data_IF_374808254381
#
_entry.id   IF_374808254381
#
_cell.length_a   1.000
_cell.length_b   1.000
_cell.length_c   1.000
_cell.angle_alpha   90.00
_cell.angle_beta   90.00
_cell.angle_gamma   90.00
#
_symmetry.space_group_name_H-M   'P 1'
#
loop_
_entity.id
_entity.type
_entity.pdbx_description
1 polymer ?
#
# COMPACT_ATOMS: atom_id res chain seq x y z
N UNK A 1 5.51 23.31 5.94
CA UNK A 1 3.64 23.26 4.74
C UNK A 1 2.88 24.61 5.57
N UNK A 2 2.51 24.57 6.66
CA UNK A 2 1.38 25.26 7.11
C UNK A 2 1.49 26.77 6.41
N UNK A 3 2.15 27.92 6.19
CA UNK A 3 2.50 28.85 5.34
C UNK A 3 1.26 28.72 3.97
N UNK A 4 2.61 27.73 2.82
CA UNK A 4 1.88 27.17 1.78
C UNK A 4 0.61 26.82 1.72
N UNK A 5 0.27 26.44 2.58
CA UNK A 5 -1.55 25.62 3.03
C UNK A 5 -2.12 27.38 2.99
N UNK A 6 -1.95 27.71 4.11
CA UNK A 6 -2.20 29.48 4.23
C UNK A 6 -2.87 29.96 3.06
N UNK A 7 -1.38 30.39 2.03
CA UNK A 7 -1.56 30.73 0.76
C UNK A 7 -2.52 30.22 -0.52
N UNK A 8 -2.34 29.08 -0.32
CA UNK A 8 -3.61 28.34 -0.87
C UNK A 8 -5.13 28.09 -0.84
N UNK A 9 -5.09 28.45 0.81
CA UNK A 9 -6.60 28.09 1.10
C UNK A 9 -6.75 29.64 0.87
N UNK A 10 -6.29 30.23 0.50
CA UNK A 10 -6.98 31.57 0.83
C UNK A 10 -6.40 32.30 -1.06
N UNK A 11 -6.32 31.96 -1.72
CA UNK A 11 -5.21 32.13 -3.14
C UNK A 11 -6.41 32.14 -4.43
N UNK A 12 -6.33 33.25 -5.25
CA UNK A 12 -6.50 33.17 -6.79
C UNK A 12 -6.05 32.94 -7.76
N UNK A 13 -6.77 32.90 -8.69
CA UNK A 13 -6.01 32.90 -10.04
C UNK A 13 -4.53 33.30 -10.10
N UNK A 14 -4.15 34.36 -9.58
CA UNK A 14 -2.11 34.64 -9.47
C UNK A 14 -1.82 33.53 -9.06
N UNK A 15 -2.04 32.62 -8.15
CA UNK A 15 -1.25 31.68 -7.40
C UNK A 15 -1.20 30.52 -8.91
N UNK A 16 -1.24 30.40 -9.93
CA UNK A 16 -1.25 29.50 -10.30
C UNK A 16 0.22 29.95 -11.32
N UNK A 17 0.95 30.48 -11.84
CA UNK A 17 2.11 30.81 -11.58
C UNK A 17 3.32 30.42 -11.02
N UNK A 18 2.95 30.78 -9.73
CA UNK A 18 3.50 29.92 -8.52
C UNK A 18 3.81 28.68 -8.08
N UNK A 19 3.09 27.77 -8.77
CA UNK A 19 2.59 26.49 -8.97
C UNK A 19 3.39 26.04 -9.97
N UNK A 20 2.99 26.54 -11.50
CA UNK A 20 3.99 26.44 -12.44
C UNK A 20 5.28 26.34 -12.29
N UNK A 21 5.73 27.96 -11.39
CA UNK A 21 7.18 27.90 -11.27
C UNK A 21 7.73 26.56 -10.33
N UNK A 22 7.46 26.21 -9.18
CA UNK A 22 7.65 25.36 -8.25
C UNK A 22 7.96 24.37 -8.88
N UNK A 23 6.44 23.64 -9.79
CA UNK A 23 6.96 22.31 -10.31
C UNK A 23 7.80 22.21 -11.17
N UNK A 24 8.18 23.39 -12.05
CA UNK A 24 9.88 23.23 -12.58
C UNK A 24 11.17 23.33 -11.98
N UNK A 25 11.06 23.93 -11.24
CA UNK A 25 12.17 23.79 -9.61
C UNK A 25 12.03 22.19 -9.05
N UNK A 26 11.07 21.42 -9.96
CA UNK A 26 11.18 19.78 -9.49
C UNK A 26 10.09 19.99 -8.11
N UNK A 27 9.73 20.69 -7.62
CA UNK A 27 8.35 20.41 -6.44
C UNK A 27 7.35 19.18 -7.06
N UNK A 28 7.48 18.32 -6.57
CA UNK A 28 6.63 17.04 -6.31
C UNK A 28 6.56 16.35 -5.28
N UNK A 29 5.32 16.08 -4.91
CA UNK A 29 4.87 15.16 -3.69
C UNK A 29 5.04 16.00 -2.64
N UNK A 30 4.72 17.52 -2.79
CA UNK A 30 4.57 18.34 -1.01
C UNK A 30 3.80 17.74 -0.28
N UNK A 31 3.35 17.00 -0.60
CA UNK A 31 2.73 16.22 1.08
C UNK A 31 3.31 15.48 1.55
N UNK A 32 3.97 14.81 0.84
CA UNK A 32 5.12 14.32 1.88
C UNK A 32 6.14 14.66 2.65
N UNK A 33 6.08 15.39 3.84
CA UNK A 33 7.43 16.16 4.43
C UNK A 33 8.63 16.06 4.38
N UNK A 34 9.33 14.83 4.03
CA UNK A 34 10.27 14.47 3.33
C UNK A 34 10.78 14.65 2.16
N UNK A 35 9.65 15.28 1.47
CA UNK A 35 10.02 15.46 -0.05
C UNK A 35 9.60 16.96 -0.38
N UNK A 36 9.33 17.57 0.54
CA UNK A 36 8.41 19.17 1.00
C UNK A 36 9.67 19.70 1.07
N UNK A 37 10.04 21.09 0.11
CA UNK A 37 11.16 21.71 -0.23
C UNK A 37 10.56 23.41 -0.17
N UNK A 38 10.27 24.05 1.23
CA UNK A 38 10.44 25.39 1.52
C UNK A 38 10.60 26.43 0.55
N UNK A 39 12.32 26.32 0.38
CA UNK A 39 13.05 26.88 -0.50
C UNK A 39 12.69 27.24 -1.84
N UNK A 40 12.14 26.16 -2.59
CA UNK A 40 11.82 26.42 -3.84
C UNK A 40 10.24 26.97 -4.45
N UNK A 41 9.30 26.72 -3.16
CA UNK A 41 8.35 27.57 -2.88
C UNK A 41 8.41 28.95 -2.61
N UNK A 42 9.09 29.53 -1.90
CA UNK A 42 9.80 31.02 -1.32
C UNK A 42 9.95 31.28 -2.93
N UNK A 43 11.07 30.64 -3.52
CA UNK A 43 11.67 31.56 -4.66
C UNK A 43 10.67 31.53 -5.98
N UNK A 44 9.68 30.63 -6.01
CA UNK A 44 8.49 30.30 -6.91
C UNK A 44 7.62 31.77 -6.67
N UNK A 45 7.02 31.74 -5.53
CA UNK A 45 6.28 32.56 -4.87
C UNK A 45 6.99 34.36 -5.34
N UNK A 46 8.07 34.40 -4.96
CA UNK A 46 9.12 35.35 -5.57
C UNK A 46 8.94 35.80 -7.45
N UNK A 47 9.21 34.64 -7.43
CA UNK A 47 9.49 34.71 -9.41
C UNK A 47 8.00 34.99 -10.14
N UNK A 48 7.22 34.84 -9.53
CA UNK A 48 5.86 34.84 -9.50
C UNK A 48 5.34 36.31 -9.35
N UNK A 49 6.02 37.64 -8.37
CA UNK A 49 5.87 38.59 -8.14
C UNK A 49 4.34 38.47 -7.00
N UNK A 50 4.52 37.24 -6.03
CA UNK A 50 3.62 36.93 -4.97
C UNK A 50 4.01 36.87 -3.75
N UNK A 51 3.80 38.18 -2.75
CA UNK A 51 4.03 38.09 -1.59
C UNK A 51 3.10 36.81 -0.83
N UNK A 52 3.54 36.15 0.06
CA UNK A 52 2.87 35.12 0.10
C UNK A 52 2.08 35.62 1.66
N UNK A 53 2.56 36.95 2.10
CA UNK A 53 1.78 37.67 3.39
C UNK A 53 0.31 38.37 3.02
N UNK A 54 0.59 38.48 1.48
CA UNK A 54 -1.26 39.22 0.99
C UNK A 54 -2.29 38.20 1.28
N UNK A 55 -1.96 36.90 1.24
CA UNK A 55 -2.73 35.88 1.31
C UNK A 55 -2.53 35.23 3.23
N UNK A 56 -1.94 35.41 3.47
CA UNK A 56 -2.24 35.02 5.45
C UNK A 56 -2.31 36.27 6.10
N UNK A 57 -1.66 37.03 6.05
CA UNK A 57 -1.69 38.04 7.33
C UNK A 57 -2.70 39.64 6.74
N UNK A 58 -3.26 39.35 5.87
CA UNK A 58 -3.95 40.89 5.91
C UNK A 58 -5.38 40.44 6.42
N UNK A 59 -6.26 41.46 6.80
CA UNK A 59 -7.41 41.46 7.01
C UNK A 59 -8.22 41.73 5.56
N UNK A 60 -9.13 41.22 4.96
CA UNK A 60 -10.15 41.20 3.73
C UNK A 60 -11.36 41.75 4.45
N UNK A 61 -11.67 42.62 4.04
CA UNK A 61 -13.08 43.39 4.06
C UNK A 61 -13.91 43.17 3.07
N UNK A 62 -15.45 42.97 3.74
CA UNK A 62 -16.47 41.97 2.95
C UNK A 62 -17.11 42.41 1.58
N UNK A 63 -16.60 43.92 1.41
CA UNK A 63 -17.16 44.39 0.05
C UNK A 63 -15.93 43.78 -1.37
N UNK A 64 -14.79 43.13 -0.53
CA UNK A 64 -14.07 42.59 -1.27
C UNK A 64 -14.20 41.15 -2.05
N UNK A 65 -14.39 41.08 -3.85
CA UNK A 65 -14.74 39.37 -4.11
C UNK A 65 -13.02 39.03 -3.88
N UNK A 66 -14.04 37.13 -3.14
CA UNK A 66 -13.17 36.81 -2.75
C UNK A 66 -12.65 35.69 -3.92
N UNK A 67 -11.89 34.77 -3.70
CA UNK A 67 -11.43 33.72 -5.07
C UNK A 67 -11.93 32.99 -4.74
N UNK A 68 -12.96 32.30 -3.76
CA UNK A 68 -14.53 31.89 -3.25
C UNK A 68 -16.00 31.89 -3.67
N UNK A 69 -15.55 33.12 -3.80
CA UNK A 69 -17.19 34.08 -4.01
C UNK A 69 -18.37 33.21 -4.99
N UNK A 70 -17.77 32.70 -6.11
CA UNK A 70 -18.28 32.05 -7.36
C UNK A 70 -19.09 30.57 -7.11
N UNK A 71 -18.62 29.82 -5.77
CA UNK A 71 -19.06 28.90 -4.97
C UNK A 71 -20.45 29.39 -4.12
N UNK A 72 -21.35 28.68 -4.85
CA UNK A 72 -22.61 28.33 -3.99
C UNK A 72 -22.70 27.03 -3.35
N UNK A 73 -23.03 27.63 -2.01
CA UNK A 73 -22.67 26.47 -1.28
C UNK A 73 -23.93 26.29 -0.41
N UNK A 74 -25.50 27.51 -1.18
CA UNK A 74 -26.14 27.41 -0.90
C UNK A 74 -26.59 28.52 0.39
N UNK A 75 -25.63 28.35 1.49
CA UNK A 75 -25.39 29.83 2.20
C UNK A 75 -25.32 31.04 1.58
N UNK A 76 -26.18 31.84 2.08
CA UNK A 76 -25.96 33.48 1.62
C UNK A 76 -24.54 34.13 2.40
N UNK A 77 -24.06 35.14 0.99
CA UNK A 77 -22.63 35.53 2.14
C UNK A 77 -22.94 36.74 3.20
N UNK A 78 -23.86 37.29 2.88
CA UNK A 78 -24.82 37.86 4.48
C UNK A 78 -24.90 37.19 5.65
N UNK A 79 -25.20 36.17 5.30
CA UNK A 79 -25.68 34.93 7.13
C UNK A 79 -23.81 34.75 7.08
N UNK A 80 -23.02 34.88 5.98
CA UNK A 80 -21.84 33.63 6.37
C UNK A 80 -21.24 35.18 7.46
N UNK A 81 -21.21 36.61 7.14
CA UNK A 81 -20.57 37.89 7.39
C UNK A 81 -21.04 37.95 8.96
N UNK A 82 -23.24 37.46 8.90
CA UNK A 82 -23.29 37.62 10.18
C UNK A 82 -22.77 36.84 11.31
N UNK A 83 -22.40 35.39 10.80
CA UNK A 83 -21.74 34.47 11.63
C UNK A 83 -20.35 34.29 12.09
N UNK A 84 -20.16 34.96 10.92
CA UNK A 84 -18.42 35.45 11.49
C UNK A 84 -18.69 36.70 12.69
N UNK A 85 -19.42 37.66 12.63
CA UNK A 85 -19.41 38.93 13.61
C UNK A 85 -20.11 38.11 15.17
N UNK A 86 -21.17 37.07 14.99
CA UNK A 86 -21.63 36.45 15.87
C UNK A 86 -20.37 35.27 17.00
N UNK A 87 -19.33 34.99 16.21
CA UNK A 87 -18.41 34.16 16.32
C UNK A 87 -17.09 35.25 16.82
N UNK A 88 -17.12 36.43 16.57
CA UNK A 88 -15.86 37.13 17.38
C UNK A 88 -16.32 38.00 18.36
N UNK A 89 -17.91 38.01 18.81
CA UNK A 89 -18.33 38.32 19.99
C UNK A 89 -19.09 36.78 21.02
N UNK A 90 -17.66 35.67 20.97
CA UNK A 90 -18.46 33.90 21.40
C UNK A 90 -19.97 33.91 21.08
N UNK A 91 -20.88 34.51 20.37
CA UNK A 91 -22.61 33.75 20.38
C UNK A 91 -22.40 33.03 19.38
N UNK A 92 -23.15 31.85 19.86
CA UNK A 92 -23.46 30.55 18.94
C UNK A 92 -24.92 30.73 18.09
N UNK A 93 -24.65 30.17 17.57
CA UNK A 93 -26.45 29.93 16.32
C UNK A 93 -27.12 28.93 16.76
N UNK A 94 -28.36 28.76 17.04
CA UNK A 94 -28.99 27.47 17.48
C UNK A 94 -29.24 27.14 16.05
N UNK A 95 -29.09 25.40 16.63
CA UNK A 95 -29.88 24.03 15.75
C UNK A 95 -31.22 24.90 15.42
N UNK A 96 -31.07 25.21 13.56
CA UNK A 96 -32.49 25.39 13.21
C UNK A 96 -33.46 24.22 13.07
N UNK A 97 -33.06 22.93 13.20
CA UNK A 97 -34.21 21.77 13.20
C UNK A 97 -34.69 22.08 15.20
N UNK A 98 -34.53 22.44 15.67
CA UNK A 98 -34.78 22.37 17.14
C UNK A 98 -35.11 23.59 17.67
N UNK A 99 -34.73 24.65 16.81
CA UNK A 99 -34.84 26.04 17.38
C UNK A 99 -35.12 26.60 16.21
N UNK A 100 -35.09 27.89 15.94
CA UNK A 100 -35.86 28.77 14.95
C UNK A 100 -35.13 28.87 13.83
N UNK A 101 -35.32 29.11 12.31
CA UNK A 101 -34.60 29.19 11.37
C UNK A 101 -33.42 30.31 11.29
N UNK A 102 -32.24 29.97 10.83
CA UNK A 102 -31.42 30.93 11.26
C UNK A 102 -31.54 31.76 9.77
N UNK A 103 -32.13 31.80 8.61
CA UNK A 103 -32.36 32.27 7.24
C UNK A 103 -30.99 32.25 6.55
N UNK A 104 -30.33 31.52 6.66
CA UNK A 104 -29.13 30.87 6.05
C UNK A 104 -29.26 30.65 4.51
N UNK A 105 -30.15 30.71 4.10
CA UNK A 105 -30.45 30.60 2.27
C UNK A 105 -30.50 29.69 1.70
N UNK A 106 -30.05 28.49 2.49
CA UNK A 106 -29.81 26.82 2.05
C UNK A 106 -31.35 26.55 1.58
N UNK A 107 -32.47 26.75 2.46
CA UNK A 107 -33.68 25.97 2.87
C UNK A 107 -34.57 26.65 1.68
N UNK A 108 -34.98 26.65 1.07
CA UNK A 108 -36.32 27.35 0.16
C UNK A 108 -37.89 27.17 1.32
N UNK A 109 -37.79 26.50 1.65
CA UNK A 109 -39.49 25.29 1.91
C UNK A 109 -39.73 24.85 0.63
N UNK A 110 -39.74 24.84 -0.19
CA UNK A 110 -40.38 24.52 -1.41
C UNK A 110 -39.70 23.05 -1.89
N UNK A 111 -38.54 23.53 -2.16
CA UNK A 111 -37.63 22.10 -3.20
C UNK A 111 -37.11 21.53 -2.41
N UNK A 112 -36.10 22.40 -1.29
CA UNK A 112 -35.13 22.55 -0.24
C UNK A 112 -35.54 22.40 0.94
N UNK A 113 -35.21 21.26 2.22
CA UNK A 113 -36.39 21.56 3.54
C UNK A 113 -35.39 20.32 3.84
N UNK A 114 -34.94 21.11 5.34
CA UNK A 114 -34.10 20.29 6.36
C UNK A 114 -35.32 18.49 6.91
N UNK A 115 -34.90 17.25 6.21
CA UNK A 115 -35.95 16.46 7.06
C UNK A 115 -35.13 15.79 7.40
N UNK A 116 -35.98 15.48 8.99
CA UNK A 116 -35.05 14.82 10.24
C UNK A 116 -35.51 13.56 9.26
N UNK A 117 -34.19 12.81 9.77
CA UNK A 117 -34.49 11.39 9.59
C UNK A 117 -35.51 10.95 10.33
N UNK A 118 -36.70 10.28 10.47
CA UNK A 118 -38.14 9.99 10.87
C UNK A 118 -37.72 7.89 10.77
N UNK A 119 -37.56 7.55 11.80
CA UNK A 119 -37.23 6.34 11.98
C UNK A 119 -36.13 6.78 12.14
N UNK A 120 -34.85 5.37 13.62
CA UNK A 120 -33.86 5.69 13.23
C UNK A 120 -33.85 4.77 11.56
N UNK A 121 -32.69 6.15 11.41
CA UNK A 121 -31.73 5.46 10.01
C UNK A 121 -31.07 4.14 10.32
N UNK A 122 -31.73 3.11 10.28
CA UNK A 122 -31.07 1.45 10.28
C UNK A 122 -29.50 2.24 9.82
N UNK A 123 -29.10 2.16 10.73
CA UNK A 123 -27.24 2.01 10.62
C UNK A 123 -27.63 0.89 9.87
N UNK A 124 -27.51 0.59 8.53
CA UNK A 124 -27.59 -0.37 7.97
C UNK A 124 -27.48 -1.65 8.39
N UNK A 125 -28.66 -1.86 8.99
CA UNK A 125 -29.15 -2.96 10.20
C UNK A 125 -27.54 -3.18 11.06
N UNK A 126 -27.14 -2.80 11.57
CA UNK A 126 -25.46 -2.51 11.89
C UNK A 126 -24.49 -3.66 10.76
N UNK A 127 -25.17 -3.59 9.73
CA UNK A 127 -24.53 -5.13 8.95
C UNK A 127 -24.54 -5.98 9.74
N UNK A 128 -26.05 -6.61 10.35
CA UNK A 128 -26.16 -7.84 11.65
C UNK A 128 -24.98 -8.67 11.50
N UNK A 129 -23.86 -8.61 12.15
CA UNK A 129 -22.36 -8.97 12.33
C UNK A 129 -23.13 -10.60 12.15
N UNK A 130 -23.42 -11.46 10.91
CA UNK A 130 -23.67 -12.89 10.84
C UNK A 130 -23.58 -13.33 12.43
N UNK A 131 -24.69 -13.72 12.70
CA UNK A 131 -24.27 -14.62 13.74
C UNK A 131 -23.87 -15.99 13.72
N UNK A 132 -22.80 -15.89 13.03
CA UNK A 132 -21.86 -16.87 12.81
C UNK A 132 -21.49 -17.89 13.84
N UNK A 133 -21.84 -19.34 13.47
CA UNK A 133 -21.67 -20.19 14.22
C UNK A 133 -20.39 -20.08 14.72
N UNK A 134 -20.38 -20.31 16.22
CA UNK A 134 -19.45 -20.12 17.67
C UNK A 134 -18.03 -21.05 16.78
N UNK A 135 -18.39 -22.36 16.24
CA UNK A 135 -17.66 -23.38 15.68
C UNK A 135 -16.36 -22.21 14.48
N UNK A 136 -15.27 -22.14 15.21
CA UNK A 136 -14.28 -21.56 14.44
C UNK A 136 -13.32 -22.60 14.26
N UNK A 137 -13.61 -22.82 12.64
CA UNK A 137 -11.86 -23.29 11.69
C UNK A 137 -11.36 -22.17 11.62
N UNK A 138 -9.96 -22.93 11.39
CA UNK A 138 -8.71 -22.78 11.12
C UNK A 138 -8.39 -23.41 9.56
N UNK A 139 -8.44 -22.65 8.54
CA UNK A 139 -8.29 -23.39 7.33
C UNK A 139 -6.30 -22.50 6.69
N UNK A 140 -5.33 -23.54 6.62
CA UNK A 140 -4.54 -23.29 5.34
C UNK A 140 -4.45 -23.33 4.18
N UNK A 141 -4.98 -22.28 3.20
CA UNK A 141 -4.39 -22.45 1.93
C UNK A 141 -2.62 -22.30 1.44
N UNK A 142 -2.41 -23.19 0.54
CA UNK A 142 -0.91 -22.78 -0.09
C UNK A 142 -1.69 -21.73 -1.67
N UNK A 143 -1.09 -21.01 -2.16
CA UNK A 143 -1.84 -20.55 -3.19
C UNK A 143 -0.07 -20.40 -4.00
N UNK A 144 -0.20 -19.69 -5.68
CA UNK A 144 0.95 -19.34 -5.78
C UNK A 144 0.62 -17.15 -6.60
N UNK A 145 1.68 -16.71 -6.60
CA UNK A 145 1.38 -15.49 -7.36
C UNK A 145 2.66 -14.98 -8.03
N UNK A 146 2.20 -14.94 -9.18
CA UNK A 146 3.12 -15.43 -10.79
C UNK A 146 2.18 -14.60 -11.37
N UNK A 147 2.80 -14.21 -12.79
CA UNK A 147 2.89 -13.00 -13.66
C UNK A 147 2.83 -11.48 -12.91
N UNK A 148 1.84 -10.70 -13.36
CA UNK A 148 2.04 -9.42 -13.34
C UNK A 148 1.50 -9.04 -11.83
N UNK A 149 0.90 -10.02 -11.10
CA UNK A 149 0.61 -9.93 -9.90
C UNK A 149 1.52 -9.93 -8.53
N UNK A 150 3.50 -10.31 -9.19
CA UNK A 150 4.42 -10.26 -8.76
C UNK A 150 4.93 -8.89 -8.06
N UNK A 151 3.94 -8.08 -8.96
CA UNK A 151 4.61 -6.68 -8.25
C UNK A 151 3.85 -6.29 -7.23
N UNK A 152 2.67 -7.20 -6.85
CA UNK A 152 1.80 -6.69 -5.92
C UNK A 152 2.49 -6.65 -4.98
N UNK A 153 3.26 -5.17 -3.52
CA UNK A 153 3.34 -5.65 -2.12
C UNK A 153 2.49 -6.70 -1.21
N UNK A 154 2.73 -6.37 -0.23
CA UNK A 154 2.17 -7.64 0.69
C UNK A 154 1.17 -6.75 1.29
N UNK A 155 1.05 -5.93 1.62
CA UNK A 155 -0.04 -5.19 1.76
C UNK A 155 -1.41 -4.77 0.37
N UNK A 156 -0.62 -4.84 -0.71
CA UNK A 156 -1.91 -4.94 -1.60
C UNK A 156 -2.01 -6.44 -2.28
N UNK A 157 -1.41 -7.07 -1.68
CA UNK A 157 -1.76 -8.75 -1.98
C UNK A 157 -3.07 -9.29 -0.96
N UNK A 158 -2.28 -8.43 0.59
CA UNK A 158 -3.44 -8.72 1.57
C UNK A 158 -5.07 -8.33 1.15
N UNK A 159 -4.91 -6.99 0.70
CA UNK A 159 -5.97 -6.26 0.28
C UNK A 159 -7.16 -6.94 -1.05
N UNK A 160 -6.23 -7.08 -1.98
CA UNK A 160 -6.70 -8.02 -3.31
C UNK A 160 -7.42 -9.98 -2.72
N UNK A 161 -6.69 -10.37 -1.82
CA UNK A 161 -7.03 -11.81 -1.06
C UNK A 161 -8.70 -11.15 -0.57
N UNK A 162 -8.48 -10.16 0.61
CA UNK A 162 -9.59 -10.01 1.77
C UNK A 162 -10.81 -9.75 0.52
N UNK A 163 -10.37 -8.81 -0.58
CA UNK A 163 -11.58 -8.68 -1.55
C UNK A 163 -12.17 -9.89 -2.33
N UNK A 164 -11.34 -10.43 -2.38
CA UNK A 164 -11.78 -11.68 -3.78
C UNK A 164 -12.28 -12.83 -2.41
N UNK A 165 -11.81 -12.59 -0.99
CA UNK A 165 -12.78 -13.55 0.20
C UNK A 165 -14.13 -12.74 0.04
N UNK A 166 -14.37 -11.32 0.70
CA UNK A 166 -15.56 -11.22 0.48
C UNK A 166 -16.34 -10.94 -0.76
N UNK A 167 -15.77 -11.22 -2.05
CA UNK A 167 -16.89 -11.58 -3.25
C UNK A 167 -17.11 -12.99 -3.58
N UNK A 168 -16.12 -13.38 -2.43
CA UNK A 168 -16.49 -15.20 -3.01
C UNK A 168 -17.66 -15.60 -1.72
N UNK A 169 -18.17 -14.17 -0.93
CA UNK A 169 -19.23 -14.80 0.02
C UNK A 169 -18.69 -15.74 1.24
N UNK A 170 -17.96 -15.83 1.88
CA UNK A 170 -16.94 -16.50 2.25
C UNK A 170 -16.77 -16.32 3.87
N UNK A 171 -17.56 -17.15 4.77
CA UNK A 171 -17.80 -16.95 5.97
C UNK A 171 -16.33 -16.16 6.95
N UNK A 172 -15.64 -15.21 6.71
CA UNK A 172 -14.48 -14.98 7.10
C UNK A 172 -15.04 -14.63 8.62
N UNK A 173 -13.96 -14.68 9.82
CA UNK A 173 -13.93 -14.20 10.84
C UNK A 173 -12.97 -12.52 11.03
N UNK A 174 -13.74 -12.03 12.07
CA UNK A 174 -12.84 -10.31 12.48
C UNK A 174 -12.53 -10.16 14.05
N UNK A 175 -11.58 -9.59 14.12
CA UNK A 175 -11.07 -9.32 15.43
C UNK A 175 -12.44 -8.37 15.97
N UNK A 176 -12.04 -8.52 17.45
CA UNK A 176 -13.23 -7.83 18.21
C UNK A 176 -12.44 -6.44 19.27
N UNK A 177 -12.44 -5.85 17.97
CA UNK A 177 -11.90 -4.32 18.22
C UNK A 177 -13.02 -3.08 17.25
N UNK A 178 -12.60 -1.53 17.63
CA UNK A 178 -13.06 -0.74 17.15
C UNK A 178 -13.01 -0.39 15.60
N UNK A 179 -11.82 -1.34 14.82
CA UNK A 179 -11.30 -1.38 13.44
C UNK A 179 -11.47 -3.26 13.43
N UNK A 180 -12.76 -3.16 13.17
CA UNK A 180 -12.75 -5.23 12.81
C UNK A 180 -12.06 -5.48 11.72
N UNK A 181 -10.77 -6.15 12.26
CA UNK A 181 -9.65 -6.71 10.73
C UNK A 181 -10.40 -8.36 10.66
N UNK A 182 -9.80 -8.93 9.50
CA UNK A 182 -10.21 -10.47 8.78
C UNK A 182 -9.21 -10.83 9.57
N UNK A 183 -9.65 -12.38 10.28
CA UNK A 183 -8.88 -12.99 10.87
C UNK A 183 -8.15 -13.75 9.86
N UNK A 184 -6.59 -13.28 9.16
CA UNK A 184 -5.78 -13.32 8.51
C UNK A 184 -4.45 -13.25 8.65
N UNK A 185 -3.83 -14.60 8.63
CA UNK A 185 -2.12 -14.83 8.73
C UNK A 185 -1.51 -15.10 7.60
N UNK A 186 -0.32 -14.47 7.11
CA UNK A 186 -0.16 -14.62 5.90
C UNK A 186 1.71 -15.24 6.64
N UNK A 187 2.06 -16.51 5.25
CA UNK A 187 3.27 -16.90 5.96
C UNK A 187 4.56 -15.70 5.46
N UNK A 188 5.71 -15.70 5.31
CA UNK A 188 6.52 -14.65 5.14
C UNK A 188 6.37 -14.07 3.74
N UNK A 189 6.50 -12.99 4.15
CA UNK A 189 6.09 -11.88 2.29
C UNK A 189 6.78 -11.96 1.51
N UNK A 190 6.84 -12.66 0.43
CA UNK A 190 7.33 -12.62 -0.83
C UNK A 190 7.97 -11.16 -1.52
N UNK A 191 9.09 -10.80 -1.36
CA UNK A 191 9.59 -9.70 -2.23
C UNK A 191 9.09 -9.67 -3.44
N UNK A 192 9.28 -8.25 -3.68
CA UNK A 192 8.10 -7.74 -5.18
C UNK A 192 9.17 -7.75 -5.93
N UNK A 193 8.62 -8.38 -7.20
CA UNK A 193 9.12 -8.88 -8.22
C UNK A 193 9.24 -10.20 -8.60
N UNK A 194 9.26 -11.13 -7.11
CA UNK A 194 9.68 -12.70 -7.40
C UNK A 194 8.56 -13.45 -7.88
N UNK A 195 8.36 -14.16 -8.07
CA UNK A 195 7.17 -14.98 -8.07
C UNK A 195 7.14 -16.05 -7.43
N UNK A 196 6.00 -17.07 -6.97
CA UNK A 196 6.03 -18.03 -6.50
C UNK A 196 4.89 -19.14 -6.41
N UNK A 197 5.18 -20.08 -6.16
CA UNK A 197 4.27 -21.39 -6.72
C UNK A 197 3.78 -22.06 -5.12
N UNK A 198 4.39 -21.66 -4.27
CA UNK A 198 4.48 -22.64 -2.85
C UNK A 198 4.64 -21.46 -1.52
N UNK A 199 3.17 -20.33 -1.57
CA UNK A 199 3.12 -19.52 -0.33
C UNK A 199 1.75 -20.26 0.30
N UNK A 200 1.94 -19.68 1.41
CA UNK A 200 0.68 -20.45 2.34
C UNK A 200 0.37 -18.69 3.22
N UNK A 201 -0.91 -19.45 3.29
CA UNK A 201 -1.60 -18.14 4.45
C UNK A 201 -2.76 -19.26 4.98
N UNK A 202 -2.84 -18.65 6.56
CA UNK A 202 -4.38 -18.98 7.09
C UNK A 202 -5.37 -18.29 7.46
N UNK A 203 -6.77 -18.76 7.33
CA UNK A 203 -8.10 -17.98 7.57
C UNK A 203 -8.79 -18.74 8.56
N UNK A 204 -9.26 -17.73 9.46
CA UNK A 204 -10.25 -18.14 10.41
C UNK A 204 -11.82 -18.25 9.71
N UNK A 205 -12.31 -19.03 9.67
CA UNK A 205 -14.14 -19.29 9.37
C UNK A 205 -15.09 -19.29 10.31
N UNK A 206 -16.17 -19.59 10.05
CA UNK A 206 -16.83 -19.61 10.82
C UNK A 206 -17.86 -20.64 10.19
N UNK A 207 -17.81 -21.44 10.91
CA UNK A 207 -18.72 -22.57 10.04
C UNK A 207 -17.94 -23.77 9.07
N UNK A 208 -18.28 -24.78 9.22
CA UNK A 208 -17.81 -26.20 8.04
C UNK A 208 -17.84 -25.48 6.69
N UNK A 209 -16.92 -25.14 6.16
CA UNK A 209 -16.92 -25.17 4.57
C UNK A 209 -15.65 -26.00 3.79
N UNK A 210 -16.23 -26.86 3.27
CA UNK A 210 -15.75 -28.16 1.82
C UNK A 210 -14.25 -27.12 1.50
N UNK A 211 -13.08 -27.58 1.94
CA UNK A 211 -11.94 -27.25 1.36
C UNK A 211 -11.97 -27.05 -0.08
N UNK A 212 -12.46 -27.70 -0.92
CA UNK A 212 -12.40 -27.25 -2.48
C UNK A 212 -12.68 -26.61 -3.20
N UNK A 213 -14.23 -26.93 -2.28
CA UNK A 213 -15.25 -26.15 -3.17
C UNK A 213 -15.08 -24.33 -2.33
N UNK A 214 -14.23 -24.10 -1.15
CA UNK A 214 -13.68 -22.74 -1.06
C UNK A 214 -13.02 -22.36 -2.42
N UNK A 215 -11.70 -23.64 -2.55
CA UNK A 215 -10.32 -22.89 -3.31
C UNK A 215 -10.84 -22.91 -4.89
N UNK A 216 -12.52 -23.35 -5.13
CA UNK A 216 -12.97 -22.63 -6.45
C UNK A 216 -13.81 -21.49 -6.36
N UNK A 217 -14.17 -21.30 -4.93
CA UNK A 217 -15.42 -20.18 -5.39
C UNK A 217 -13.94 -18.90 -4.82
N UNK A 218 -12.89 -18.80 -4.34
CA UNK A 218 -11.63 -18.07 -4.52
C UNK A 218 -11.62 -17.81 -5.61
N UNK A 219 -10.64 -18.49 -6.45
CA UNK A 219 -10.20 -18.54 -7.85
C UNK A 219 -10.87 -17.84 -8.77
N UNK A 220 -12.53 -18.19 -8.70
CA UNK A 220 -13.41 -17.28 -9.33
C UNK A 220 -12.61 -15.83 -9.26
N UNK A 221 -13.17 -15.44 -8.03
CA UNK A 221 -12.91 -14.11 -7.58
C UNK A 221 -11.64 -12.82 -7.69
N UNK A 222 -10.32 -13.56 -7.48
CA UNK A 222 -9.07 -13.59 -7.74
C UNK A 222 -8.62 -13.21 -8.91
N UNK A 223 -7.95 -11.96 -8.77
CA UNK A 223 -7.12 -11.63 -10.49
C UNK A 223 -5.97 -12.75 -10.48
N UNK A 224 -5.99 -12.21 -12.28
CA UNK A 224 -4.99 -12.98 -12.85
C UNK A 224 -3.51 -12.44 -12.15
N UNK A 225 -2.64 -14.14 -12.16
CA UNK A 225 -1.41 -14.21 -11.26
C UNK A 225 -1.38 -14.68 -9.93
N UNK A 226 -2.80 -14.45 -9.35
CA UNK A 226 -3.07 -15.06 -7.77
C UNK A 226 -4.07 -16.31 -8.17
N UNK A 227 -3.22 -17.49 -7.71
CA UNK A 227 -4.04 -18.60 -7.40
C UNK A 227 -3.88 -19.72 -6.20
N UNK A 228 -5.10 -20.15 -5.59
CA UNK A 228 -4.92 -21.16 -4.77
C UNK A 228 -5.02 -22.13 -5.07
N UNK A 229 -4.14 -23.16 -4.77
CA UNK A 229 -3.69 -24.54 -5.18
C UNK A 229 -4.84 -25.44 -4.51
N UNK A 230 -4.32 -25.11 -3.02
CA UNK A 230 -4.99 -26.33 -2.07
C UNK A 230 -5.55 -25.75 -1.02
N UNK A 231 -6.42 -26.58 -0.22
CA UNK A 231 -6.88 -25.77 1.08
C UNK A 231 -7.29 -27.09 2.14
N UNK A 232 -6.88 -26.68 3.51
CA UNK A 232 -7.11 -28.12 4.76
C UNK A 232 -7.46 -27.53 5.70
N UNK A 233 -8.11 -27.81 6.42
CA UNK A 233 -8.24 -27.81 8.04
C UNK A 233 -7.40 -27.92 8.70
N UNK A 234 -6.97 -27.36 9.85
CA UNK A 234 -5.64 -27.34 11.22
C UNK A 234 -6.65 -26.99 12.58
N UNK A 235 -5.73 -27.85 13.49
CA UNK A 235 -6.14 -27.53 14.91
C UNK A 235 -5.76 -26.12 14.92
N UNK A 236 -5.88 -25.20 16.04
CA UNK A 236 -6.12 -23.66 16.11
C UNK A 236 -4.90 -23.05 16.55
N UNK A 237 -4.04 -23.99 17.23
CA UNK A 237 -2.42 -24.29 17.55
C UNK A 237 -1.47 -24.51 16.46
N UNK A 238 -1.65 -24.48 15.62
CA UNK A 238 -0.47 -24.87 14.45
C UNK A 238 0.33 -23.36 13.66
N UNK A 239 1.46 -23.33 14.17
CA UNK A 239 1.94 -21.91 13.48
C UNK A 239 1.87 -22.14 11.61
N UNK A 240 2.20 -20.79 10.91
CA UNK A 240 2.39 -20.98 9.67
C UNK A 240 3.86 -21.53 9.61
N UNK A 241 3.86 -22.16 8.51
CA UNK A 241 5.36 -23.00 8.66
C UNK A 241 6.50 -21.33 8.21
N UNK A 242 7.55 -21.94 8.54
CA UNK A 242 8.59 -20.96 8.57
C UNK A 242 9.75 -21.74 7.97
N UNK A 243 9.68 -21.41 6.87
CA UNK A 243 10.78 -22.52 5.98
C UNK A 243 11.89 -22.03 6.51
N UNK A 244 13.06 -22.98 7.03
CA UNK A 244 14.29 -23.17 7.69
C UNK A 244 15.40 -22.84 6.49
N UNK A 245 15.02 -23.23 4.67
CA UNK A 245 15.34 -22.76 3.75
C UNK A 245 14.39 -22.79 2.27
N UNK A 246 14.79 -22.00 1.58
CA UNK A 246 14.09 -21.06 0.36
C UNK A 246 14.61 -21.94 -1.57
N UNK A 247 14.14 -22.63 -1.80
CA UNK A 247 14.43 -22.83 -3.43
C UNK A 247 13.94 -21.58 -4.12
N UNK A 248 15.05 -21.38 -5.23
CA UNK A 248 14.18 -20.65 -6.22
C UNK A 248 15.01 -21.55 -7.65
N UNK A 249 13.97 -20.86 -8.33
CA UNK A 249 14.71 -21.04 -9.63
C UNK A 249 14.84 -19.76 -10.61
N UNK A 250 15.92 -19.45 -11.23
CA UNK A 250 16.60 -18.06 -11.58
C UNK A 250 16.72 -18.21 -12.97
N UNK A 251 15.65 -17.43 -14.35
CA UNK A 251 16.38 -17.89 -15.55
C UNK A 251 17.01 -16.73 -15.61
N UNK A 252 17.93 -16.69 -16.65
CA UNK A 252 19.35 -15.72 -16.48
C UNK A 252 18.88 -15.44 -18.19
N UNK A 253 18.52 -16.03 -18.87
CA UNK A 253 17.75 -15.70 -20.22
C UNK A 253 16.74 -14.58 -20.57
N UNK A 254 16.16 -14.32 -19.32
CA UNK A 254 14.87 -13.49 -19.44
C UNK A 254 15.20 -11.78 -18.59
N UNK A 255 17.17 -12.23 -18.45
CA UNK A 255 17.65 -10.80 -17.49
C UNK A 255 17.12 -9.43 -18.26
N UNK A 256 18.42 -8.46 -17.87
CA UNK A 256 18.20 -7.57 -18.45
C UNK A 256 18.97 -7.14 -19.48
N UNK A 257 18.37 -6.18 -20.86
CA UNK A 257 18.93 -6.18 -21.93
C UNK A 257 20.44 -5.99 -21.30
N UNK A 258 21.70 -6.27 -22.71
CA UNK A 258 22.79 -6.64 -22.40
C UNK A 258 23.26 -7.63 -21.28
N UNK A 259 22.46 -8.11 -20.78
CA UNK A 259 23.21 -9.68 -20.25
C UNK A 259 23.97 -10.23 -20.66
N UNK A 260 24.87 -10.43 -21.49
CA UNK A 260 25.91 -11.63 -22.38
C UNK A 260 26.19 -12.35 -21.76
N UNK A 261 26.01 -13.72 -21.79
CA UNK A 261 26.24 -14.15 -20.49
C UNK A 261 25.93 -16.62 -21.33
N UNK A 262 27.20 -16.85 -21.76
CA UNK A 262 26.88 -17.98 -21.89
C UNK A 262 27.38 -19.10 -20.74
N UNK A 263 26.95 -20.34 -20.98
CA UNK A 263 27.10 -21.44 -19.78
C UNK A 263 28.18 -21.62 -19.63
N UNK A 264 29.42 -21.47 -20.05
CA UNK A 264 31.27 -21.85 -20.11
C UNK A 264 31.16 -20.43 -18.77
N UNK A 265 31.15 -19.12 -19.24
CA UNK A 265 31.13 -18.16 -18.30
C UNK A 265 30.42 -18.19 -16.90
N UNK A 266 28.89 -18.45 -17.05
CA UNK A 266 28.33 -19.20 -15.75
C UNK A 266 28.86 -20.39 -14.73
N UNK A 267 29.18 -21.09 -15.61
CA UNK A 267 30.32 -22.71 -14.58
C UNK A 267 31.15 -21.80 -14.24
N UNK A 268 32.10 -20.78 -14.34
CA UNK A 268 33.22 -20.38 -13.70
C UNK A 268 33.11 -19.38 -12.60
N UNK A 269 31.59 -18.46 -12.75
CA UNK A 269 31.36 -17.81 -11.61
C UNK A 269 31.28 -18.52 -10.83
N UNK A 270 29.96 -19.59 -11.03
CA UNK A 270 29.57 -20.64 -10.29
C UNK A 270 30.81 -20.79 -9.19
N UNK A 271 31.69 -21.43 -9.74
CA UNK A 271 33.02 -22.38 -9.01
C UNK A 271 33.76 -21.63 -8.24
N UNK A 272 33.93 -19.79 -8.90
CA UNK A 272 34.84 -19.17 -8.20
C UNK A 272 33.67 -18.83 -6.53
N UNK A 273 32.78 -18.27 -6.92
CA UNK A 273 31.49 -18.09 -5.86
C UNK A 273 31.56 -18.80 -4.73
N UNK A 274 31.30 -20.69 -5.19
CA UNK A 274 31.16 -21.81 -4.23
C UNK A 274 32.45 -21.50 -3.71
N UNK A 275 33.74 -21.49 -4.30
CA UNK A 275 35.51 -21.73 -3.79
C UNK A 275 35.81 -20.48 -2.47
N UNK A 276 34.85 -19.56 -2.40
CA UNK A 276 35.18 -18.07 -1.60
C UNK A 276 34.21 -19.11 -0.48
N UNK A 277 35.61 -18.90 0.87
CA UNK A 277 34.90 -18.82 2.16
C UNK A 277 33.56 -17.92 2.78
N UNK A 278 33.90 -16.37 2.51
CA UNK A 278 32.95 -15.50 3.12
C UNK A 278 32.83 -14.08 1.53
N UNK A 279 31.57 -14.14 1.32
CA UNK A 279 31.04 -12.78 0.60
C UNK A 279 30.23 -11.54 1.64
N UNK A 280 30.99 -10.83 1.80
CA UNK A 280 30.53 -9.41 2.47
C UNK A 280 29.98 -8.48 1.61
N UNK A 281 28.60 -8.57 2.22
CA UNK A 281 28.20 -7.33 0.66
C UNK A 281 26.93 -6.45 1.56
N UNK A 282 27.08 -4.92 1.69
CA UNK A 282 26.35 -4.19 2.49
C UNK A 282 24.94 -3.79 1.90
N UNK A 283 23.79 -4.44 2.56
CA UNK A 283 22.21 -4.39 2.48
C UNK A 283 21.78 -2.86 2.82
N UNK A 284 21.38 -2.17 1.87
CA UNK A 284 20.91 -1.03 2.77
C UNK A 284 19.29 -1.28 2.46
N UNK A 285 19.00 -1.02 3.71
CA UNK A 285 17.27 -1.06 4.28
C UNK A 285 16.67 0.10 4.98
N UNK A 286 15.52 0.97 3.97
CA UNK A 286 15.13 1.86 4.82
C UNK A 286 16.05 2.74 5.24
N UNK A 287 16.95 3.48 4.38
CA UNK A 287 18.28 4.22 4.85
C UNK A 287 19.65 3.43 5.82
N UNK A 288 19.17 2.50 6.45
CA UNK A 288 20.41 1.91 7.26
C UNK A 288 20.85 0.97 6.38
N UNK A 289 22.51 0.85 6.26
CA UNK A 289 23.08 -0.08 5.81
C UNK A 289 23.57 -1.46 6.41
N UNK A 290 23.70 -2.29 6.32
CA UNK A 290 23.88 -3.21 7.31
C UNK A 290 24.69 -4.31 6.20
N UNK A 291 25.66 -4.99 7.04
CA UNK A 291 26.84 -5.57 6.41
C UNK A 291 25.93 -7.39 6.43
N UNK A 292 25.99 -8.15 5.72
CA UNK A 292 25.93 -9.32 5.68
C UNK A 292 26.76 -10.25 4.67
N UNK A 293 27.07 -11.22 5.19
CA UNK A 293 27.98 -12.37 4.56
C UNK A 293 26.74 -13.33 3.69
N UNK A 294 26.93 -13.41 2.25
CA UNK A 294 26.25 -14.30 1.52
C UNK A 294 26.42 -15.59 1.93
N UNK A 295 28.02 -15.97 1.65
CA UNK A 295 28.54 -17.26 1.78
C UNK A 295 27.69 -18.34 1.97
N UNK A 296 27.41 -17.93 3.74
CA UNK A 296 27.47 -19.51 5.46
C UNK A 296 25.59 -19.55 4.68
N UNK A 297 24.66 -18.25 4.05
CA UNK A 297 23.55 -18.24 3.91
C UNK A 297 23.41 -18.93 2.49
N UNK A 298 24.05 -18.98 1.57
CA UNK A 298 23.59 -20.38 0.48
C UNK A 298 24.43 -21.43 0.97
N UNK A 299 23.19 -22.23 0.69
CA UNK A 299 23.06 -23.73 1.17
C UNK A 299 23.84 -24.38 -0.53
N UNK A 300 23.23 -24.03 -1.34
CA UNK A 300 23.58 -24.58 -2.60
C UNK A 300 23.19 -23.77 -4.10
N UNK A 301 24.07 -23.56 -4.84
CA UNK A 301 23.66 -22.90 -5.90
C UNK A 301 24.24 -23.41 -7.36
N UNK A 302 23.61 -23.77 -8.26
CA UNK A 302 24.07 -24.76 -9.29
C UNK A 302 23.17 -24.41 -10.61
N UNK A 303 23.70 -24.76 -12.14
CA UNK A 303 23.02 -24.65 -13.12
C UNK A 303 22.62 -26.19 -13.19
N UNK A 304 21.31 -25.77 -13.81
CA UNK A 304 20.36 -26.94 -14.02
C UNK A 304 20.39 -27.22 -15.59
N UNK A 305 19.73 -26.51 -16.64
CA UNK A 305 20.05 -26.53 -18.12
C UNK A 305 20.08 -24.76 -18.38
N UNK A 306 20.54 -24.88 -19.57
CA UNK A 306 21.05 -23.57 -20.43
C UNK A 306 21.40 -22.59 -19.67
N UNK A 307 20.55 -21.80 -19.36
CA UNK A 307 21.33 -20.18 -18.30
C UNK A 307 20.22 -20.77 -16.92
N UNK A 308 19.67 -21.30 -16.80
CA UNK A 308 18.84 -21.56 -15.59
C UNK A 308 19.30 -21.98 -14.53
N UNK A 309 19.31 -20.82 -13.24
CA UNK A 309 19.90 -21.60 -12.03
C UNK A 309 19.11 -22.15 -10.50
N UNK A 310 18.98 -23.12 -9.72
CA UNK A 310 19.01 -23.33 -8.66
C UNK A 310 19.88 -22.99 -7.91
N UNK A 311 18.81 -22.06 -6.69
CA UNK A 311 19.28 -21.12 -5.71
C UNK A 311 18.55 -21.98 -4.42
N UNK A 312 19.31 -22.26 -3.94
CA UNK A 312 18.75 -22.34 -2.05
C UNK A 312 19.65 -21.87 -1.11
N UNK A 313 18.40 -21.28 -0.50
CA UNK A 313 19.32 -20.03 0.84
C UNK A 313 18.44 -20.78 1.82
N UNK A 314 19.37 -20.09 3.22
CA UNK A 314 18.83 -20.41 4.24
C UNK A 314 18.39 -19.05 4.62
N UNK A 315 17.56 -19.35 6.01
CA UNK A 315 16.63 -18.09 6.25
C UNK A 315 17.78 -17.44 7.42
N UNK A 316 18.37 -16.46 6.79
CA UNK A 316 19.17 -15.92 8.07
C UNK A 316 18.16 -15.20 9.64
N UNK A 317 18.49 -15.34 10.82
CA UNK A 317 18.55 -14.44 12.15
C UNK A 317 18.79 -13.25 12.06
N UNK A 318 18.34 -12.46 11.19
CA UNK A 318 17.79 -10.72 11.38
C UNK A 318 17.91 -9.86 9.93
N UNK A 319 18.87 -10.31 9.27
CA UNK A 319 18.99 -9.67 7.94
C UNK A 319 18.33 -10.52 6.48
N UNK A 320 17.25 -10.53 6.07
CA UNK A 320 17.04 -10.65 5.04
C UNK A 320 18.16 -10.81 3.60
N UNK A 321 18.60 -11.74 3.52
CA UNK A 321 19.44 -12.15 2.22
C UNK A 321 18.35 -12.11 0.99
N UNK A 322 18.13 -11.18 0.02
CA UNK A 322 17.13 -12.04 -1.23
C UNK A 322 18.02 -12.69 -2.21
N UNK A 323 17.10 -13.23 -3.10
CA UNK A 323 17.76 -13.75 -3.87
C UNK A 323 18.59 -13.07 -5.43
N UNK A 324 18.12 -12.23 -5.24
CA UNK A 324 18.78 -10.68 -6.39
C UNK A 324 19.80 -10.48 -5.79
N UNK A 325 20.18 -10.12 -4.21
CA UNK A 325 21.59 -9.44 -3.51
C UNK A 325 22.90 -10.66 -3.73
N UNK A 326 22.26 -11.87 -3.90
CA UNK A 326 23.09 -13.13 -4.45
C UNK A 326 23.63 -13.18 -6.28
N UNK A 327 22.31 -12.96 -6.66
CA UNK A 327 22.65 -12.74 -8.35
C UNK A 327 23.47 -11.59 -8.39
N UNK A 328 23.09 -10.15 -8.14
CA UNK A 328 23.99 -8.86 -8.50
C UNK A 328 25.57 -9.41 -7.55
N UNK A 329 26.09 -10.13 -6.73
CA UNK A 329 27.65 -10.54 -6.37
C UNK A 329 27.53 -11.34 -7.51
N UNK A 330 27.12 -12.33 -7.63
CA UNK A 330 27.48 -13.65 -8.98
C UNK A 330 27.67 -12.77 -10.42
N UNK A 331 27.15 -11.95 -10.65
CA UNK A 331 26.91 -11.18 -12.23
C UNK A 331 27.95 -9.63 -11.41
N UNK A 332 28.28 -9.77 -11.22
CA UNK A 332 28.57 -8.14 -10.95
C UNK A 332 28.09 -7.30 -11.52
N UNK A 333 26.48 -7.45 -11.28
CA UNK A 333 25.63 -6.19 -11.71
C UNK A 333 24.87 -5.38 -10.23
N UNK A 334 24.82 -3.62 -10.50
CA UNK A 334 24.16 -3.36 -10.04
C UNK A 334 22.79 -3.61 -9.37
N UNK A 335 22.38 -3.45 -8.36
CA UNK A 335 21.33 -3.98 -7.60
C UNK A 335 19.88 -3.69 -8.53
N UNK A 336 19.92 -2.83 -8.97
CA UNK A 336 18.79 -2.41 -9.72
C UNK A 336 18.68 -3.17 -11.18
N UNK A 337 19.58 -3.45 -11.65
CA UNK A 337 19.97 -4.28 -12.59
C UNK A 337 19.45 -5.86 -12.64
N UNK A 338 19.93 -6.19 -11.48
CA UNK A 338 19.44 -7.49 -10.54
C UNK A 338 18.42 -8.03 -10.93
N UNK A 339 17.84 -6.94 -9.85
CA UNK A 339 16.24 -7.25 -9.64
C UNK A 339 15.36 -7.47 -10.81
N UNK A 340 16.14 -7.14 -12.45
CA UNK A 340 15.15 -7.14 -13.23
C UNK A 340 15.29 -8.92 -13.58
N UNK A 341 16.08 -9.34 -13.02
CA UNK A 341 15.99 -10.99 -13.44
C UNK A 341 15.15 -11.92 -13.46
N UNK A 342 14.45 -12.45 -13.73
CA UNK A 342 12.95 -13.46 -13.55
C UNK A 342 13.47 -14.45 -12.50
N UNK A 343 12.78 -14.45 -11.27
CA UNK A 343 12.94 -15.48 -10.14
C UNK A 343 11.87 -16.48 -9.97
N UNK A 344 11.52 -17.16 -9.80
CA UNK A 344 10.34 -18.24 -9.25
C UNK A 344 10.94 -18.92 -7.70
N UNK A 345 10.29 -19.06 -6.74
CA UNK A 345 10.56 -19.66 -5.88
C UNK A 345 9.55 -20.91 -5.61
N UNK A 346 10.09 -21.99 -5.91
CA UNK A 346 9.29 -23.38 -6.09
C UNK A 346 8.95 -24.29 -4.53
N UNK A 347 9.28 -23.93 -3.56
CA UNK A 347 9.46 -24.32 -2.08
C UNK A 347 9.64 -23.95 -1.09
N UNK A 348 9.10 -23.96 0.08
CA UNK A 348 9.98 -24.02 1.17
C UNK A 348 10.36 -24.97 2.07
N UNK A 349 10.95 -25.17 2.86
CA UNK A 349 11.91 -26.83 2.92
C UNK A 349 11.59 -26.14 4.51
N UNK A 350 10.55 -26.78 5.46
CA UNK A 350 10.51 -26.70 6.60
C UNK A 350 11.57 -27.17 7.94
#
# INVERSE_FOLDING_TARGET
MSLIEGVFSRGDRRLSKAVLIAFRKGCRFDGWSELFDFAKWKEGLSEAGLDPHFYTLRRRPFDEVFPWDHLETGATKEFLIKEYEKALELAGTPDCKAGKCSDCGLCDWKAIRPRSASGAIGCADEAKTPVLPDEVFRMRLRYSKTGESRLLSHLELMAAVIRGIRRAGLPIRYSQGFHPMPRLSFGQPLPVGIESVDEYMDMELSGKTDPAGLVEKLNREMPEGIRFLSASFLPLKVPLPSGIMTEYIITLKDGPLGLDIDSERIDGLLRDFLSRDSIPVSIEKEGRTKDVDLRPLVNGLSRTDGLTLRLMLKKASGASVRPHDVLACLLGLPRESASLIPILKTRSVQ
#
